data_IF_393990555818
#
_entry.id   IF_393990555818
#
_cell.length_a   1.000
_cell.length_b   1.000
_cell.length_c   1.000
_cell.angle_alpha   90.00
_cell.angle_beta   90.00
_cell.angle_gamma   90.00
#
_symmetry.space_group_name_H-M   'P 1'
#
loop_
_entity.id
_entity.type
_entity.pdbx_description
1 polymer ?
#
# COMPACT_ATOMS: atom_id res chain seq x y z
N UNK A 1 12.04 16.89 15.74
CA UNK A 1 11.27 17.23 14.48
C UNK A 1 11.65 18.17 14.14
N UNK A 2 11.46 19.55 14.61
CA UNK A 2 11.29 20.73 13.97
C UNK A 2 12.85 21.19 13.87
N UNK A 3 13.95 21.19 14.79
CA UNK A 3 15.41 21.12 14.70
C UNK A 3 15.39 20.44 12.99
N UNK A 4 15.30 19.04 12.65
CA UNK A 4 15.77 18.70 11.56
C UNK A 4 14.82 19.32 10.64
N UNK A 5 13.75 20.01 10.51
CA UNK A 5 12.81 20.49 9.76
C UNK A 5 13.48 21.87 9.07
N UNK A 6 14.30 22.26 10.17
CA UNK A 6 14.68 24.16 9.69
C UNK A 6 16.12 23.97 9.82
N UNK A 7 16.96 22.78 9.56
CA UNK A 7 18.03 22.57 9.27
C UNK A 7 18.85 22.63 8.39
N UNK A 8 19.60 23.25 7.39
CA UNK A 8 20.43 22.95 6.39
C UNK A 8 20.96 22.22 5.60
N UNK A 9 20.23 20.60 6.58
CA UNK A 9 21.28 19.39 6.29
C UNK A 9 20.87 18.83 5.34
N UNK A 10 21.67 18.33 4.20
CA UNK A 10 21.40 17.50 2.81
C UNK A 10 21.18 16.07 3.14
N UNK A 11 20.10 15.35 2.75
CA UNK A 11 20.16 14.15 2.78
C UNK A 11 20.09 13.12 1.51
N UNK A 12 20.65 12.16 1.30
CA UNK A 12 20.70 11.44 0.12
C UNK A 12 19.44 10.34 -0.11
N UNK A 13 18.21 10.25 0.90
CA UNK A 13 17.13 9.19 0.81
C UNK A 13 16.38 9.59 2.28
N UNK A 14 15.04 9.23 2.21
CA UNK A 14 14.22 9.73 3.42
C UNK A 14 13.75 8.11 3.24
N UNK A 15 13.35 7.99 4.29
CA UNK A 15 12.38 6.62 4.78
C UNK A 15 11.65 6.68 5.88
N UNK A 16 10.24 6.44 5.12
CA UNK A 16 9.06 6.91 5.59
C UNK A 16 8.46 5.84 6.07
N UNK A 17 7.42 5.36 6.83
CA UNK A 17 6.07 4.56 6.78
C UNK A 17 4.90 5.29 6.19
N UNK A 18 4.41 4.09 4.99
CA UNK A 18 3.72 4.67 4.11
C UNK A 18 2.14 4.54 4.57
N UNK A 19 1.68 3.52 5.37
CA UNK A 19 -0.24 3.65 5.66
C UNK A 19 0.03 4.66 6.70
N UNK A 20 -1.24 5.17 5.60
CA UNK A 20 -1.93 6.08 6.85
C UNK A 20 -0.83 7.55 6.75
N UNK A 21 -0.04 7.52 6.11
CA UNK A 21 0.86 8.50 7.00
C UNK A 21 1.64 9.17 5.43
N UNK A 22 0.77 10.05 4.37
CA UNK A 22 0.84 10.45 3.21
C UNK A 22 1.74 11.75 3.68
N UNK A 23 1.64 12.41 4.70
CA UNK A 23 1.90 13.60 5.44
C UNK A 23 3.38 13.70 5.50
N UNK A 24 3.94 12.56 5.70
CA UNK A 24 5.62 12.20 6.06
C UNK A 24 5.95 12.06 4.14
N UNK A 25 5.45 12.08 3.03
CA UNK A 25 5.88 12.36 2.14
C UNK A 25 6.41 13.77 1.69
N UNK A 26 5.94 14.74 2.31
CA UNK A 26 6.16 16.04 2.24
C UNK A 26 7.08 16.53 2.45
N UNK A 27 7.80 15.64 4.01
CA UNK A 27 9.13 15.98 4.63
C UNK A 27 10.28 15.38 3.65
N UNK A 28 9.78 14.50 2.78
CA UNK A 28 11.28 13.96 1.52
C UNK A 28 10.84 14.61 0.35
N UNK A 29 9.88 15.83 -0.15
CA UNK A 29 9.40 16.85 -0.65
C UNK A 29 10.60 18.23 -0.09
N UNK A 30 10.73 18.48 1.18
CA UNK A 30 11.06 19.85 2.04
C UNK A 30 12.49 19.60 1.76
N UNK A 31 12.94 18.36 2.05
CA UNK A 31 14.84 17.87 1.80
C UNK A 31 15.23 17.69 0.17
N UNK A 32 14.16 17.19 -0.89
CA UNK A 32 14.59 17.79 -2.27
C UNK A 32 15.63 16.05 -2.50
N UNK A 33 14.83 15.33 -1.49
CA UNK A 33 15.45 13.94 -1.44
C UNK A 33 14.41 12.52 -2.04
N UNK A 34 15.08 11.71 -2.45
CA UNK A 34 13.82 10.55 -2.60
C UNK A 34 13.57 9.75 -1.43
N UNK A 35 12.01 9.60 -1.50
CA UNK A 35 10.96 9.05 -0.63
C UNK A 35 11.82 7.28 -1.04
N UNK A 36 11.69 6.45 0.21
CA UNK A 36 11.48 5.19 0.73
C UNK A 36 10.69 4.77 1.02
N UNK A 37 9.44 4.35 0.61
CA UNK A 37 8.28 3.89 1.30
C UNK A 37 8.25 2.63 1.88
N UNK A 38 8.41 2.28 3.47
CA UNK A 38 8.33 1.32 3.79
C UNK A 38 6.63 0.83 4.12
N UNK A 39 6.76 -0.09 3.75
CA UNK A 39 5.04 -0.59 4.80
C UNK A 39 5.11 -1.67 5.76
N UNK A 40 4.90 -1.38 6.76
CA UNK A 40 4.51 -2.51 8.14
C UNK A 40 3.63 -3.78 7.97
N UNK A 41 2.55 -3.50 7.05
CA UNK A 41 1.93 -4.73 6.66
C UNK A 41 2.15 -5.41 5.00
N UNK A 42 1.75 -6.76 5.48
CA UNK A 42 1.36 -7.53 4.37
C UNK A 42 1.02 -7.10 2.64
N UNK A 43 1.75 -7.01 1.55
CA UNK A 43 1.42 -6.85 0.49
C UNK A 43 -0.51 -7.76 0.69
N UNK A 44 -1.25 -6.21 0.13
CA UNK A 44 -2.75 -6.26 0.08
C UNK A 44 -2.94 -5.07 -0.96
N UNK A 45 -4.09 -5.63 -1.77
CA UNK A 45 -4.69 -4.72 -2.41
C UNK A 45 -4.57 -2.79 -2.52
N UNK A 46 -4.12 -2.23 -2.17
CA UNK A 46 -3.60 -1.07 -1.78
C UNK A 46 -2.23 -1.16 -1.76
N UNK A 47 -1.54 -2.08 -1.06
CA UNK A 47 -0.13 -1.63 -1.72
C UNK A 47 0.37 -2.52 -2.95
N UNK A 48 -0.05 -3.20 -3.18
CA UNK A 48 -0.35 -3.62 -4.68
C UNK A 48 -0.50 -2.58 -6.04
N UNK A 49 -1.42 -1.91 -5.72
CA UNK A 49 -1.80 -0.69 -6.67
C UNK A 49 -0.75 0.48 -6.74
N UNK A 50 -0.46 0.98 -5.37
CA UNK A 50 0.74 1.74 -5.17
C UNK A 50 2.21 1.12 -5.71
N UNK A 51 2.68 -0.20 -5.58
CA UNK A 51 4.05 -0.58 -6.40
C UNK A 51 3.35 -1.11 -7.27
N UNK A 52 2.49 -1.11 -8.29
CA UNK A 52 2.18 -1.71 -9.58
C UNK A 52 1.96 -3.33 -9.92
N UNK A 53 2.23 -3.90 -8.61
CA UNK A 53 1.98 -5.47 -8.09
C UNK A 53 0.90 -5.97 -8.94
N UNK A 54 0.93 -6.93 -9.12
CA UNK A 54 -0.36 -7.73 -10.14
C UNK A 54 -1.26 -8.43 -8.52
N UNK A 55 -2.41 -8.05 -8.74
CA UNK A 55 -3.79 -8.79 -7.59
C UNK A 55 -3.65 -9.94 -8.02
N UNK A 56 -3.85 -10.69 -7.30
CA UNK A 56 -4.13 -12.36 -7.93
C UNK A 56 -5.40 -12.99 -7.09
N UNK A 57 -6.76 -12.65 -7.62
CA UNK A 57 -7.53 -12.38 -7.00
C UNK A 57 -8.11 -14.21 -6.53
N UNK A 58 -7.83 -15.03 -6.89
CA UNK A 58 -7.59 -16.41 -7.06
C UNK A 58 -7.13 -16.70 -5.92
N UNK A 59 -6.22 -16.40 -5.55
CA UNK A 59 -5.32 -17.18 -4.52
C UNK A 59 -5.09 -16.05 -3.11
N UNK A 60 -5.38 -14.85 -3.66
CA UNK A 60 -4.86 -13.49 -2.28
C UNK A 60 -6.74 -13.43 -2.02
N UNK A 61 -7.20 -13.61 -0.80
CA UNK A 61 -8.33 -13.49 -0.31
C UNK A 61 -8.45 -12.31 -0.30
N UNK A 62 -9.92 -11.56 -0.44
CA UNK A 62 -9.76 -10.39 0.14
C UNK A 62 -10.29 -9.95 1.43
N UNK A 63 -10.00 -8.53 1.81
CA UNK A 63 -9.42 -8.38 3.54
C UNK A 63 -10.68 -8.24 3.77
N UNK A 64 -11.90 -7.86 3.07
CA UNK A 64 -13.27 -7.83 3.61
C UNK A 64 -14.27 -9.02 3.42
N UNK A 65 -13.66 -10.51 2.81
CA UNK A 65 -14.24 -11.39 2.27
C UNK A 65 -14.34 -12.57 3.74
N UNK A 66 -13.43 -12.37 4.59
CA UNK A 66 -13.48 -12.99 5.62
C UNK A 66 -12.98 -15.19 5.21
N UNK A 67 -12.81 -15.00 3.98
CA UNK A 67 -11.75 -16.13 3.48
C UNK A 67 -10.41 -16.23 4.44
N UNK A 68 -9.87 -17.90 4.39
CA UNK A 68 -8.52 -17.67 4.96
C UNK A 68 -7.85 -17.89 3.38
N UNK A 69 -6.28 -18.16 4.14
CA UNK A 69 -5.34 -18.39 3.02
C UNK A 69 -5.89 -19.59 2.11
N UNK A 70 -6.55 -20.49 2.20
CA UNK A 70 -6.96 -21.55 2.18
C UNK A 70 -8.21 -21.08 1.01
N UNK A 71 -9.11 -20.87 0.28
CA UNK A 71 -9.77 -21.23 -0.22
C UNK A 71 -10.16 -22.22 -1.26
N UNK A 72 -11.12 -23.03 -1.33
CA UNK A 72 -11.96 -23.66 -2.29
C UNK A 72 -12.42 -23.17 -3.70
N UNK A 73 -12.71 -23.77 -4.36
CA UNK A 73 -13.19 -23.21 -6.02
C UNK A 73 -14.74 -22.32 -5.77
N UNK A 74 -15.34 -22.31 -5.14
CA UNK A 74 -16.69 -21.79 -4.91
C UNK A 74 -15.67 -20.28 -4.16
N UNK A 75 -15.40 -20.50 -3.24
CA UNK A 75 -14.45 -18.85 -2.17
C UNK A 75 -13.68 -18.28 -3.52
N UNK A 76 -12.73 -19.20 -4.40
CA UNK A 76 -11.96 -18.06 -5.08
C UNK A 76 -12.75 -17.11 -5.65
N UNK A 77 -13.80 -18.02 -6.47
CA UNK A 77 -14.95 -17.37 -7.39
C UNK A 77 -15.76 -16.58 -6.59
N UNK A 78 -16.15 -16.55 -5.69
CA UNK A 78 -16.90 -15.48 -4.75
C UNK A 78 -15.49 -13.81 -4.78
N UNK A 79 -14.42 -14.87 -4.23
CA UNK A 79 -13.50 -12.94 -4.15
C UNK A 79 -13.46 -12.84 -5.16
N UNK A 80 -13.38 -13.33 -6.16
CA UNK A 80 -13.23 -12.58 -7.77
C UNK A 80 -14.02 -11.77 -8.05
N UNK A 81 -15.03 -12.55 -7.91
CA UNK A 81 -16.31 -11.49 -8.27
C UNK A 81 -16.57 -10.51 -6.91
N UNK A 82 -16.20 -10.05 -5.82
CA UNK A 82 -16.24 -9.16 -4.93
C UNK A 82 -14.89 -8.02 -5.22
N UNK A 83 -13.94 -8.88 -5.41
CA UNK A 83 -12.88 -8.25 -5.92
C UNK A 83 -13.05 -6.97 -7.54
N UNK A 84 -13.46 -7.74 -8.46
CA UNK A 84 -14.01 -7.19 -9.81
C UNK A 84 -15.31 -5.75 -9.27
N UNK A 85 -16.24 -6.40 -8.54
CA UNK A 85 -17.01 -5.13 -8.04
C UNK A 85 -16.54 -4.10 -7.69
N UNK A 86 -15.29 -3.75 -6.58
CA UNK A 86 -14.87 -3.07 -6.15
C UNK A 86 -14.21 -2.34 -6.95
N UNK A 87 -13.28 -3.12 -7.57
CA UNK A 87 -13.05 -2.37 -8.96
C UNK A 87 -13.16 -1.69 -9.79
N UNK A 88 -14.89 -1.63 -10.21
CA UNK A 88 -15.99 -0.85 -10.79
C UNK A 88 -16.25 -0.19 -10.24
N UNK A 89 -16.94 0.14 -8.89
CA UNK A 89 -16.96 0.99 -7.80
C UNK A 89 -15.72 2.24 -7.52
N UNK A 90 -14.83 1.56 -7.64
CA UNK A 90 -13.36 2.59 -7.63
C UNK A 90 -12.89 3.38 -8.25
N UNK A 91 -13.32 3.47 -9.57
CA UNK A 91 -13.09 3.95 -10.75
C UNK A 91 -14.12 5.19 -10.59
#
# INVERSE_FOLDING_TARGET
>A
MQELLNSDEKFDAVILEWMFNDYLQSVAHHFKAPAISAATFCAGILTNYVSGNPNIYSHMPHVFSGYGQKMDFWERTGNFMFAMTQNLFNK
#
